data_IF_724730062196
#
_entry.id   IF_724730062196
#
_cell.length_a   1.000
_cell.length_b   1.000
_cell.length_c   1.000
_cell.angle_alpha   90.00
_cell.angle_beta   90.00
_cell.angle_gamma   90.00
#
_symmetry.space_group_name_H-M   'P 1'
#
loop_
_entity.id
_entity.type
_entity.pdbx_description
1 polymer ?
#
# COMPACT_ATOMS: atom_id res chain seq x y z
N UNK A 1 30.39 32.43 -10.81
CA UNK A 1 30.38 31.56 -11.88
C UNK A 1 30.84 30.43 -11.31
N UNK A 2 30.10 29.38 -11.36
CA UNK A 2 30.78 27.91 -10.72
C UNK A 2 30.87 27.12 -11.91
N UNK A 3 32.68 27.09 -11.63
CA UNK A 3 33.63 26.28 -12.92
C UNK A 3 33.06 24.90 -12.67
N UNK A 4 32.84 24.77 -14.70
CA UNK A 4 32.49 23.25 -14.78
C UNK A 4 33.33 22.68 -14.21
N UNK A 5 33.01 21.02 -13.77
CA UNK A 5 34.12 20.18 -13.58
C UNK A 5 34.15 19.77 -14.96
N UNK A 6 35.91 19.17 -15.09
CA UNK A 6 36.25 18.71 -16.21
C UNK A 6 35.02 17.67 -16.75
N UNK A 7 34.97 17.18 -17.75
CA UNK A 7 34.31 15.89 -18.44
C UNK A 7 35.37 14.90 -18.20
N UNK A 8 34.96 13.41 -17.41
CA UNK A 8 35.53 12.18 -17.95
C UNK A 8 36.11 12.35 -19.13
N UNK A 9 37.29 11.72 -19.31
CA UNK A 9 37.99 11.17 -20.98
C UNK A 9 36.89 10.85 -21.84
N UNK A 10 36.26 9.67 -21.06
CA UNK A 10 35.29 8.85 -21.67
C UNK A 10 34.27 9.61 -22.58
N UNK A 11 33.36 10.37 -21.10
CA UNK A 11 32.80 11.24 -21.24
C UNK A 11 33.04 12.85 -22.59
N UNK A 12 34.12 13.02 -22.65
CA UNK A 12 34.88 13.82 -23.94
C UNK A 12 34.66 13.25 -24.98
N UNK A 13 35.17 11.84 -24.99
CA UNK A 13 35.09 11.39 -26.30
C UNK A 13 33.76 11.01 -27.17
N UNK A 14 32.66 10.53 -25.84
CA UNK A 14 31.77 10.17 -26.29
C UNK A 14 30.36 11.37 -27.41
N UNK A 15 31.03 13.05 -26.16
CA UNK A 15 30.55 14.17 -26.94
C UNK A 15 31.04 14.55 -27.99
N UNK A 16 32.72 14.50 -28.47
CA UNK A 16 32.99 14.18 -29.87
C UNK A 16 32.31 13.93 -30.97
N UNK A 17 32.02 12.03 -30.19
CA UNK A 17 31.77 11.35 -30.90
C UNK A 17 29.92 11.75 -31.54
N UNK A 18 29.31 12.32 -30.64
CA UNK A 18 27.95 12.66 -30.77
C UNK A 18 27.84 14.10 -31.26
N UNK A 19 28.93 15.26 -31.47
CA UNK A 19 28.82 16.10 -32.18
C UNK A 19 28.69 16.22 -33.90
N UNK A 20 30.07 14.99 -33.74
CA UNK A 20 30.05 14.25 -35.29
C UNK A 20 29.04 14.19 -35.62
N UNK A 21 28.65 12.69 -35.11
CA UNK A 21 26.97 12.28 -35.74
C UNK A 21 25.96 13.60 -36.13
N UNK A 22 25.72 14.18 -34.78
CA UNK A 22 24.60 15.07 -35.59
C UNK A 22 24.49 16.22 -36.47
N UNK A 23 26.25 16.73 -36.32
CA UNK A 23 26.22 17.46 -37.47
C UNK A 23 26.34 16.61 -39.38
N UNK A 24 26.79 15.82 -38.83
CA UNK A 24 27.16 14.72 -40.76
C UNK A 24 25.60 14.46 -40.58
N UNK A 25 24.62 14.00 -40.03
CA UNK A 25 23.13 13.67 -40.30
C UNK A 25 22.09 15.37 -40.63
N UNK A 26 22.63 16.37 -40.31
CA UNK A 26 22.05 17.62 -40.31
C UNK A 26 20.71 17.16 -39.12
N UNK A 27 21.44 16.72 -38.10
CA UNK A 27 20.06 16.35 -37.02
C UNK A 27 20.13 17.77 -35.79
N UNK A 28 18.81 18.43 -35.75
CA UNK A 28 18.61 19.09 -35.43
C UNK A 28 17.57 18.85 -34.11
N UNK A 29 18.27 19.02 -32.98
CA UNK A 29 17.41 19.15 -31.64
C UNK A 29 16.44 19.70 -31.25
N UNK A 30 15.29 19.77 -31.06
CA UNK A 30 14.19 20.62 -30.52
C UNK A 30 13.60 20.63 -29.37
N UNK A 31 13.23 19.39 -29.88
CA UNK A 31 12.56 18.85 -28.62
C UNK A 31 12.78 17.58 -27.52
N UNK A 32 12.19 17.23 -26.64
CA UNK A 32 12.59 15.73 -25.64
C UNK A 32 12.51 14.64 -26.86
N UNK A 33 11.25 14.80 -27.85
CA UNK A 33 11.25 13.70 -28.66
C UNK A 33 12.22 13.64 -29.17
N UNK A 34 13.12 14.48 -29.91
CA UNK A 34 14.32 14.23 -30.74
C UNK A 34 15.42 13.76 -29.96
N UNK A 35 15.48 13.92 -28.57
CA UNK A 35 16.71 13.65 -27.78
C UNK A 35 15.80 11.81 -27.92
N UNK A 36 14.93 11.87 -27.35
CA UNK A 36 14.06 10.16 -27.09
C UNK A 36 14.27 9.17 -28.27
N UNK A 37 14.53 9.49 -29.69
CA UNK A 37 14.62 9.20 -31.10
C UNK A 37 16.14 9.20 -30.87
N UNK A 38 17.21 9.69 -31.21
CA UNK A 38 18.03 9.61 -31.02
C UNK A 38 19.11 8.06 -30.05
N UNK A 39 18.30 8.71 -28.80
CA UNK A 39 18.51 7.67 -27.29
C UNK A 39 18.18 6.24 -28.20
N UNK A 40 17.02 5.72 -28.57
CA UNK A 40 16.45 4.47 -29.23
C UNK A 40 17.69 4.13 -30.27
N UNK A 41 17.96 5.09 -31.33
CA UNK A 41 18.91 4.50 -32.25
C UNK A 41 20.22 4.15 -31.39
N UNK A 42 20.64 5.02 -30.44
CA UNK A 42 22.18 4.42 -29.64
C UNK A 42 21.94 3.22 -29.15
N UNK A 43 20.67 3.21 -28.75
CA UNK A 43 20.60 1.69 -27.60
C UNK A 43 20.53 0.48 -28.71
N UNK A 44 19.81 0.63 -29.63
CA UNK A 44 19.45 -0.42 -31.14
C UNK A 44 20.78 -0.99 -31.25
N UNK A 45 21.66 0.16 -31.85
CA UNK A 45 23.07 -0.02 -32.11
C UNK A 45 24.26 -1.12 -31.56
N UNK A 46 23.67 -0.19 -30.15
CA UNK A 46 25.04 -1.12 -28.90
C UNK A 46 24.34 -2.12 -28.78
N UNK A 47 22.90 -2.33 -28.66
CA UNK A 47 22.50 -4.20 -27.76
C UNK A 47 22.25 -4.90 -29.27
N UNK A 48 22.59 -4.47 -30.40
CA UNK A 48 22.71 -5.40 -31.88
C UNK A 48 23.92 -5.45 -31.61
N UNK A 49 25.20 -4.25 -31.42
CA UNK A 49 26.63 -5.04 -31.33
C UNK A 49 27.01 -5.84 -30.12
N UNK A 50 26.16 -5.78 -28.97
CA UNK A 50 26.62 -6.87 -27.74
C UNK A 50 26.02 -8.08 -28.10
N UNK A 51 24.59 -8.12 -28.88
CA UNK A 51 24.14 -9.48 -29.09
C UNK A 51 24.81 -10.27 -30.37
N UNK A 52 25.69 -9.32 -31.10
CA UNK A 52 26.57 -10.10 -32.02
C UNK A 52 27.51 -10.39 -31.70
N UNK A 53 28.60 -9.84 -30.75
CA UNK A 53 29.31 -10.26 -29.90
C UNK A 53 29.20 -11.63 -29.24
N UNK A 54 27.52 -11.42 -28.22
CA UNK A 54 27.20 -13.31 -27.36
C UNK A 54 27.15 -14.09 -28.74
N UNK A 55 26.81 -14.05 -30.00
CA UNK A 55 26.58 -15.11 -30.71
C UNK A 55 28.02 -15.47 -31.55
N UNK A 56 28.97 -14.31 -31.45
CA UNK A 56 30.82 -14.46 -31.88
C UNK A 56 31.23 -15.55 -30.67
N UNK A 57 30.64 -15.05 -29.83
CA UNK A 57 31.25 -16.24 -28.38
C UNK A 57 30.35 -17.92 -28.38
N UNK A 58 29.46 -17.69 -28.42
CA UNK A 58 28.71 -18.69 -28.75
C UNK A 58 28.88 -19.59 -29.89
N UNK A 59 29.47 -19.10 -30.81
CA UNK A 59 29.92 -20.13 -32.51
C UNK A 59 31.32 -20.06 -32.55
N UNK A 60 32.14 -19.35 -31.17
CA UNK A 60 33.46 -19.69 -31.46
C UNK A 60 34.01 -18.73 -32.56
N UNK A 61 33.84 -18.06 -33.33
CA UNK A 61 34.18 -17.81 -34.61
C UNK A 61 33.16 -16.15 -34.73
N UNK A 62 34.56 -15.05 -34.94
CA UNK A 62 33.71 -13.81 -35.51
C UNK A 62 32.92 -13.99 -37.13
N UNK A 63 32.19 -12.70 -37.43
CA UNK A 63 32.13 -12.58 -38.51
C UNK A 63 32.85 -12.34 -39.71
N UNK A 64 32.46 -13.40 -40.80
CA UNK A 64 33.84 -12.87 -41.62
C UNK A 64 35.12 -13.98 -41.47
N UNK A 65 35.25 -14.28 -40.05
CA UNK A 65 36.40 -15.23 -40.01
C UNK A 65 36.30 -17.15 -39.95
N UNK A 66 35.81 -17.06 -41.31
CA UNK A 66 34.99 -18.60 -41.66
C UNK A 66 36.79 -19.26 -41.81
N UNK A 67 38.01 -19.12 -40.84
CA UNK A 67 39.18 -19.65 -41.36
C UNK A 67 39.30 -20.52 -39.78
N UNK A 68 38.85 -19.54 -38.66
CA UNK A 68 38.75 -20.36 -37.42
C UNK A 68 37.75 -20.65 -36.91
N UNK A 69 36.76 -21.46 -37.91
CA UNK A 69 35.24 -21.93 -37.53
C UNK A 69 35.67 -23.45 -37.35
N UNK A 70 35.78 -23.73 -36.18
CA UNK A 70 35.90 -25.05 -35.74
C UNK A 70 33.98 -25.93 -35.52
N UNK A 71 33.27 -24.94 -35.49
CA UNK A 71 32.18 -25.23 -35.44
C UNK A 71 31.11 -25.86 -36.55
N UNK A 72 29.88 -26.51 -36.85
CA UNK A 72 29.22 -27.76 -37.55
C UNK A 72 27.92 -26.37 -37.60
N UNK A 73 27.99 -24.94 -37.07
CA UNK A 73 26.67 -24.43 -36.73
C UNK A 73 26.95 -22.86 -37.80
N UNK A 74 26.15 -21.93 -37.81
CA UNK A 74 26.55 -20.94 -38.87
C UNK A 74 25.60 -20.11 -38.54
N UNK A 75 26.15 -18.68 -38.13
CA UNK A 75 24.88 -17.31 -38.64
C UNK A 75 23.78 -17.84 -40.31
N UNK A 76 23.04 -16.79 -39.32
CA UNK A 76 21.62 -17.56 -40.25
C UNK A 76 20.70 -16.01 -40.19
N UNK A 77 21.52 -15.06 -40.33
CA UNK A 77 21.15 -13.98 -40.44
C UNK A 77 20.40 -13.37 -39.01
N UNK A 78 19.48 -12.33 -39.26
CA UNK A 78 19.06 -11.66 -38.25
C UNK A 78 17.00 -11.93 -37.95
N UNK A 79 16.80 -11.83 -36.65
CA UNK A 79 14.90 -12.00 -36.59
C UNK A 79 14.66 -9.78 -36.08
N UNK A 80 13.80 -9.67 -36.73
CA UNK A 80 13.33 -8.10 -35.87
C UNK A 80 12.61 -8.81 -34.61
N UNK A 81 12.64 -7.84 -33.70
CA UNK A 81 11.94 -7.53 -32.76
C UNK A 81 12.18 -6.34 -32.29
N UNK A 82 10.82 -5.85 -31.80
CA UNK A 82 10.78 -4.15 -31.28
C UNK A 82 10.49 -4.70 -29.53
N UNK A 83 11.02 -3.70 -29.52
CA UNK A 83 11.87 -3.77 -28.02
C UNK A 83 10.74 -2.53 -27.54
N UNK A 84 10.44 -2.21 -26.29
CA UNK A 84 9.78 -1.37 -25.27
C UNK A 84 10.61 -0.44 -24.68
N UNK A 85 10.81 0.34 -24.81
CA UNK A 85 12.09 1.14 -23.88
C UNK A 85 11.24 2.76 -22.80
N UNK A 86 12.07 2.82 -22.29
CA UNK A 86 11.78 4.56 -21.76
C UNK A 86 11.90 5.68 -22.40
N UNK A 87 12.42 5.64 -24.01
CA UNK A 87 12.98 6.22 -25.13
C UNK A 87 11.25 5.83 -26.01
N UNK A 88 10.87 4.72 -26.03
CA UNK A 88 9.47 4.69 -27.15
C UNK A 88 9.96 3.30 -27.62
N UNK A 89 9.57 2.57 -28.65
CA UNK A 89 9.66 1.65 -29.26
C UNK A 89 10.36 1.25 -30.44
N UNK A 90 11.61 0.15 -30.12
CA UNK A 90 12.82 0.02 -30.69
C UNK A 90 12.81 -0.71 -31.28
N UNK A 91 12.96 -1.18 -32.44
CA UNK A 91 13.27 -2.47 -33.24
C UNK A 91 14.96 -2.96 -33.06
N UNK A 92 15.11 -3.86 -32.82
CA UNK A 92 16.79 -4.55 -32.52
C UNK A 92 16.04 -5.69 -33.54
N UNK A 93 17.74 -5.77 -34.17
CA UNK A 93 18.21 -6.99 -35.00
C UNK A 93 18.79 -7.70 -34.27
N UNK A 94 17.80 -9.25 -34.25
CA UNK A 94 18.11 -10.44 -32.99
C UNK A 94 18.82 -11.11 -34.08
N UNK A 95 20.55 -11.60 -33.69
CA UNK A 95 21.10 -12.71 -34.39
C UNK A 95 20.51 -13.68 -34.33
N UNK A 96 20.80 -15.13 -35.03
CA UNK A 96 20.19 -16.23 -35.20
C UNK A 96 21.44 -17.22 -35.65
N UNK A 97 21.82 -18.26 -35.18
CA UNK A 97 22.40 -19.13 -36.28
C UNK A 97 21.44 -20.38 -36.72
N UNK A 98 22.15 -21.40 -37.10
CA UNK A 98 21.37 -22.08 -38.45
C UNK A 98 20.79 -23.09 -37.79
N UNK A 99 21.16 -23.37 -36.73
CA UNK A 99 20.33 -24.62 -36.29
C UNK A 99 19.01 -24.26 -34.81
N UNK A 100 19.61 -23.10 -34.39
CA UNK A 100 18.51 -22.80 -33.67
C UNK A 100 18.56 -22.85 -31.53
N UNK A 101 19.85 -23.22 -31.56
CA UNK A 101 20.53 -23.40 -30.55
C UNK A 101 20.93 -22.38 -29.66
N UNK A 102 21.20 -21.12 -30.23
CA UNK A 102 21.52 -19.80 -30.12
C UNK A 102 20.59 -19.28 -29.48
N UNK A 103 20.08 -18.81 -27.83
CA UNK A 103 19.41 -18.02 -27.31
C UNK A 103 19.96 -16.99 -26.28
N UNK A 104 19.67 -15.59 -27.18
CA UNK A 104 19.85 -14.51 -26.39
C UNK A 104 20.10 -14.27 -24.84
N UNK A 105 21.07 -13.93 -24.06
CA UNK A 105 20.81 -14.01 -22.71
C UNK A 105 20.58 -12.62 -22.47
N UNK A 106 20.95 -11.41 -23.21
CA UNK A 106 20.74 -10.07 -23.01
C UNK A 106 19.25 -10.16 -23.38
N UNK A 107 18.36 -10.41 -24.43
CA UNK A 107 17.33 -10.42 -24.85
C UNK A 107 16.64 -11.69 -25.15
N UNK A 108 16.32 -12.32 -23.78
CA UNK A 108 15.32 -13.49 -24.29
C UNK A 108 14.20 -13.70 -25.18
N UNK A 109 13.72 -14.85 -25.78
CA UNK A 109 13.18 -15.39 -26.92
C UNK A 109 11.57 -14.64 -26.70
N UNK A 110 11.13 -14.69 -25.92
CA UNK A 110 9.88 -14.36 -25.80
C UNK A 110 10.19 -12.71 -24.62
N UNK A 111 11.07 -12.23 -24.22
CA UNK A 111 10.56 -10.94 -23.73
C UNK A 111 10.54 -9.39 -24.96
N UNK A 112 9.30 -9.23 -24.55
CA UNK A 112 9.09 -8.12 -25.55
C UNK A 112 8.50 -6.84 -24.59
N UNK A 113 9.54 -6.95 -23.53
CA UNK A 113 9.34 -6.25 -22.09
C UNK A 113 10.01 -4.59 -22.41
N UNK A 114 8.99 -3.84 -21.89
CA UNK A 114 9.30 -2.53 -21.25
C UNK A 114 10.30 -2.91 -19.98
N UNK A 115 11.32 -2.27 -20.17
CA UNK A 115 12.46 -2.25 -19.32
C UNK A 115 11.74 -2.36 -17.70
N UNK A 116 12.43 -3.47 -16.77
CA UNK A 116 12.14 -3.06 -15.27
C UNK A 116 11.76 -1.73 -14.80
N UNK A 117 12.52 -0.62 -15.20
CA UNK A 117 12.41 0.68 -14.61
C UNK A 117 11.34 1.39 -15.21
N UNK A 118 10.33 0.60 -16.43
CA UNK A 118 9.71 0.72 -16.73
C UNK A 118 8.39 0.04 -16.29
N UNK A 119 8.42 -0.73 -15.62
CA UNK A 119 7.66 -1.96 -14.92
C UNK A 119 7.20 -0.68 -13.27
N UNK A 120 8.39 -0.74 -12.85
CA UNK A 120 8.53 0.67 -11.92
C UNK A 120 7.98 1.38 -11.75
N UNK A 121 7.64 2.02 -12.71
CA UNK A 121 7.13 3.27 -13.40
C UNK A 121 5.65 3.09 -13.12
N UNK A 122 5.37 2.36 -13.81
CA UNK A 122 3.76 1.62 -13.86
C UNK A 122 3.48 1.70 -12.44
N UNK A 123 4.09 0.50 -11.78
CA UNK A 123 3.64 0.38 -10.59
C UNK A 123 3.56 1.31 -9.84
N UNK A 124 4.15 2.49 -9.71
CA UNK A 124 4.41 3.86 -9.18
C UNK A 124 3.54 4.23 -8.96
N UNK A 125 2.76 4.92 -10.44
CA UNK A 125 1.66 5.16 -10.88
C UNK A 125 0.20 4.91 -10.62
N UNK A 126 0.11 3.78 -10.68
CA UNK A 126 -0.82 2.87 -9.80
C UNK A 126 -1.15 3.06 -8.47
N UNK A 127 -0.02 2.71 -7.90
CA UNK A 127 0.00 3.24 -6.43
C UNK A 127 -0.18 4.64 -5.97
N UNK A 128 -0.01 5.72 -6.51
CA UNK A 128 -0.79 7.05 -6.56
C UNK A 128 -1.85 7.42 -6.89
N UNK A 129 -2.50 6.21 -7.49
CA UNK A 129 -4.29 6.53 -7.77
C UNK A 129 -4.54 6.19 -8.89
N UNK A 130 -3.40 6.39 -10.07
CA UNK A 130 -4.22 6.33 -11.60
C UNK A 130 -4.70 4.87 -12.26
N UNK A 131 -5.80 5.19 -12.70
CA UNK A 131 -6.22 3.64 -13.32
C UNK A 131 -5.46 2.85 -14.63
N UNK A 132 -5.17 2.15 -14.65
CA UNK A 132 -4.94 1.56 -15.95
C UNK A 132 -5.13 2.46 -17.07
N UNK A 133 -6.25 2.85 -17.61
CA UNK A 133 -6.43 3.67 -18.68
C UNK A 133 -5.67 4.85 -18.50
N UNK A 134 -5.61 5.88 -17.45
CA UNK A 134 -5.09 7.07 -16.92
C UNK A 134 -3.24 6.46 -17.41
N UNK A 135 -3.20 5.71 -16.98
CA UNK A 135 -1.63 5.07 -16.96
C UNK A 135 -1.32 4.97 -18.84
N UNK A 136 -2.26 4.33 -19.23
CA UNK A 136 -1.92 3.99 -21.16
C UNK A 136 -1.79 5.14 -21.64
N UNK A 137 -3.34 6.10 -20.94
CA UNK A 137 -3.03 7.68 -21.94
C UNK A 137 -1.45 8.58 -21.20
N UNK A 138 -1.16 8.41 -20.12
CA UNK A 138 0.05 9.23 -19.82
C UNK A 138 1.66 8.72 -20.69
N UNK A 139 1.54 7.41 -20.67
CA UNK A 139 2.65 6.87 -21.11
C UNK A 139 2.81 7.20 -22.27
N UNK A 140 1.25 7.28 -23.06
CA UNK A 140 1.41 7.52 -24.17
C UNK A 140 2.11 9.06 -24.88
N UNK A 141 1.18 9.92 -23.72
CA UNK A 141 1.26 11.33 -24.01
C UNK A 141 3.09 11.54 -23.54
N UNK A 142 3.52 11.07 -22.32
CA UNK A 142 4.74 11.85 -22.01
C UNK A 142 6.60 10.80 -22.86
N UNK A 143 6.14 9.30 -23.38
CA UNK A 143 6.38 8.70 -23.55
C UNK A 143 6.27 7.89 -25.61
N UNK A 144 5.28 8.18 -25.60
CA UNK A 144 4.94 8.02 -27.02
C UNK A 144 4.89 6.06 -27.19
N UNK A 145 4.75 5.75 -25.70
CA UNK A 145 4.26 4.52 -25.72
C UNK A 145 3.53 3.84 -26.27
N UNK A 146 2.43 2.78 -26.72
CA UNK A 146 1.35 1.88 -27.02
C UNK A 146 1.29 0.85 -26.00
N UNK A 147 1.15 1.11 -24.68
CA UNK A 147 0.95 -0.14 -23.72
C UNK A 147 -0.89 -0.08 -23.35
N UNK A 148 -0.95 -1.55 -23.50
CA UNK A 148 -2.58 -1.19 -23.49
C UNK A 148 -3.01 -1.65 -21.99
N UNK A 149 -4.02 -1.20 -21.49
CA UNK A 149 -4.65 -0.99 -20.57
C UNK A 149 -4.45 -2.99 -19.86
N UNK A 150 -4.90 -3.88 -20.70
CA UNK A 150 -4.17 -5.15 -19.99
C UNK A 150 -2.83 -5.59 -19.82
N UNK A 151 -1.88 -4.84 -20.68
CA UNK A 151 -0.70 -4.97 -20.32
C UNK A 151 -0.48 -4.76 -18.67
N UNK A 152 -1.02 -3.44 -18.70
CA UNK A 152 -0.53 -2.16 -17.71
C UNK A 152 -1.22 -3.32 -16.11
N UNK A 153 -2.31 -4.22 -16.41
CA UNK A 153 -3.30 -4.27 -15.57
C UNK A 153 -2.14 -6.09 -15.04
N UNK A 154 -1.44 -6.44 -15.95
CA UNK A 154 -0.54 -7.69 -15.67
C UNK A 154 0.33 -7.38 -15.33
N UNK A 155 1.29 -6.04 -15.09
CA UNK A 155 2.45 -6.04 -14.19
C UNK A 155 2.17 -5.54 -13.22
N UNK A 156 0.82 -4.53 -13.01
CA UNK A 156 0.46 -4.95 -11.63
C UNK A 156 0.03 -6.06 -10.64
N UNK A 157 -0.90 -7.23 -11.53
CA UNK A 157 -0.64 -8.02 -11.16
C UNK A 157 0.75 -8.93 -10.26
N UNK A 158 1.45 -8.81 -11.09
CA UNK A 158 2.92 -9.18 -10.41
C UNK A 158 3.55 -9.12 -8.81
N UNK A 159 2.26 -7.98 -8.39
CA UNK A 159 2.22 -7.57 -7.24
C UNK A 159 1.19 -8.70 -6.03
N UNK A 160 0.21 -8.98 -6.55
CA UNK A 160 -0.22 -10.00 -5.74
C UNK A 160 0.73 -10.82 -5.01
N UNK A 161 1.54 -11.65 -5.30
CA UNK A 161 2.06 -12.54 -4.66
C UNK A 161 3.25 -11.94 -3.16
N UNK A 162 3.15 -10.67 -3.55
CA UNK A 162 3.69 -9.78 -2.63
C UNK A 162 2.71 -9.14 -1.79
N UNK A 163 1.60 -9.40 -2.17
CA UNK A 163 0.44 -8.69 -0.87
C UNK A 163 0.15 -9.36 -0.12
N UNK A 164 -0.20 -11.31 -0.57
CA UNK A 164 0.07 -12.44 0.12
C UNK A 164 1.12 -12.49 1.01
N UNK A 165 2.34 -12.55 0.63
CA UNK A 165 3.32 -12.71 1.52
C UNK A 165 3.36 -11.27 2.59
N UNK A 166 2.62 -10.16 2.50
CA UNK A 166 2.92 -8.95 3.18
C UNK A 166 1.93 -9.55 4.34
N UNK A 167 1.07 -9.97 3.94
CA UNK A 167 -0.80 -10.17 4.66
C UNK A 167 -0.38 -11.51 5.32
N UNK A 168 0.27 -12.92 5.35
CA UNK A 168 0.79 -13.61 5.84
C UNK A 168 1.90 -13.65 7.00
N UNK A 169 2.71 -12.34 6.72
CA UNK A 169 4.31 -12.01 7.26
C UNK A 169 3.87 -12.70 8.77
N UNK A 170 5.52 -12.54 9.77
CA UNK A 170 4.85 -12.96 11.24
C UNK A 170 4.69 -11.38 11.49
N UNK A 171 4.72 -11.07 12.68
CA UNK A 171 3.92 -10.44 13.37
C UNK A 171 4.48 -10.16 14.81
N UNK A 172 4.14 -8.99 15.53
CA UNK A 172 4.88 -8.77 16.91
C UNK A 172 4.13 -9.87 17.81
N UNK A 173 5.05 -10.17 19.14
CA UNK A 173 4.00 -11.56 19.82
C UNK A 173 3.20 -10.01 21.07
N UNK A 174 3.49 -9.23 20.96
CA UNK A 174 2.37 -8.50 21.85
C UNK A 174 2.38 -6.98 21.12
N UNK A 175 1.07 -6.60 20.73
CA UNK A 175 0.72 -5.25 20.54
C UNK A 175 -0.29 -4.53 22.08
N UNK A 176 0.93 -3.23 22.30
CA UNK A 176 -0.10 -2.11 23.30
C UNK A 176 -1.36 -1.90 22.88
N UNK A 177 -1.56 -1.44 21.59
CA UNK A 177 -2.69 -1.39 21.41
C UNK A 177 -3.12 -1.81 20.01
N UNK A 178 -4.07 -1.97 19.26
CA UNK A 178 -4.87 -2.65 18.22
C UNK A 178 -5.62 -1.72 17.99
N UNK A 179 -5.58 -0.64 16.78
CA UNK A 179 -7.15 -0.37 16.20
C UNK A 179 -7.77 -0.96 14.80
N UNK A 180 -8.93 -1.14 14.67
CA UNK A 180 -9.61 -1.94 13.54
C UNK A 180 -10.10 -0.58 13.52
N UNK A 181 -10.36 -0.53 12.26
CA UNK A 181 -12.26 0.45 11.29
C UNK A 181 -11.92 -0.22 10.10
N UNK A 182 -13.05 0.20 9.59
CA UNK A 182 -13.45 0.06 8.18
C UNK A 182 -13.38 1.08 7.23
N UNK A 183 -12.98 0.63 5.97
CA UNK A 183 -13.45 1.90 4.64
C UNK A 183 -13.97 1.17 3.30
N UNK A 184 -15.06 1.30 3.22
CA UNK A 184 -15.49 1.36 1.96
C UNK A 184 -15.37 1.51 0.75
N UNK A 185 -15.63 0.70 -0.48
CA UNK A 185 -15.11 0.93 -1.81
C UNK A 185 -16.40 0.28 -2.28
N UNK A 186 -16.67 0.98 -3.50
CA UNK A 186 -17.63 -0.09 -4.69
C UNK A 186 -16.18 -1.13 -5.73
N UNK A 187 -17.14 -2.23 -5.61
CA UNK A 187 -16.14 -3.00 -5.98
C UNK A 187 -17.23 -3.58 -7.22
N UNK A 188 -16.97 -3.66 -8.58
CA UNK A 188 -17.62 -5.00 -9.47
C UNK A 188 -17.53 -6.39 -8.71
N UNK A 189 -18.65 -6.82 -9.01
CA UNK A 189 -18.57 -7.97 -8.74
C UNK A 189 -19.81 -8.94 -9.81
N UNK A 190 -19.35 -9.98 -10.13
CA UNK A 190 -20.92 -10.99 -10.89
C UNK A 190 -21.72 -10.01 -11.92
N UNK A 191 -20.64 -8.88 -12.47
CA UNK A 191 -21.33 -8.01 -13.21
C UNK A 191 -22.44 -6.82 -12.27
N UNK A 192 -22.09 -6.73 -11.21
CA UNK A 192 -22.72 -5.74 -10.45
C UNK A 192 -21.68 -5.33 -9.46
N UNK A 193 -22.27 -3.38 -9.35
CA UNK A 193 -21.04 -2.85 -8.36
C UNK A 193 -21.79 -3.07 -6.66
N UNK A 194 -21.12 -3.37 -5.82
CA UNK A 194 -21.24 -4.10 -4.75
C UNK A 194 -20.49 -3.07 -4.29
N UNK A 195 -20.82 -2.52 -2.36
CA UNK A 195 -20.10 -2.22 -1.62
C UNK A 195 -19.40 -3.19 -1.01
N UNK A 196 -18.33 -2.62 -0.73
CA UNK A 196 -17.16 -3.67 -0.01
C UNK A 196 -16.35 -2.91 1.17
N UNK A 197 -16.85 -3.73 2.43
CA UNK A 197 -16.18 -2.80 3.42
C UNK A 197 -14.60 -3.52 3.42
N UNK A 198 -13.47 -2.82 3.49
CA UNK A 198 -12.33 -3.01 3.61
C UNK A 198 -12.48 -2.91 4.97
N UNK A 199 -11.83 -3.88 6.13
CA UNK A 199 -11.32 -3.97 7.57
C UNK A 199 -9.44 -3.39 7.69
N UNK A 200 -8.97 -2.67 8.49
CA UNK A 200 -8.01 -2.30 8.50
C UNK A 200 -7.22 -2.43 9.95
N UNK A 201 -6.26 -3.69 10.28
CA UNK A 201 -5.75 -3.43 11.82
C UNK A 201 -4.62 -2.74 12.05
N UNK A 202 -4.12 -1.73 12.66
CA UNK A 202 -3.19 -1.06 12.94
C UNK A 202 -2.67 -1.20 13.96
N UNK A 203 -1.53 -1.86 14.69
CA UNK A 203 -0.79 -1.67 15.63
C UNK A 203 0.20 -0.82 16.27
N UNK A 204 -0.03 -0.47 17.18
CA UNK A 204 1.31 -0.32 17.75
C UNK A 204 2.20 -1.25 19.18
N UNK A 205 3.26 -1.56 18.59
CA UNK A 205 3.97 -2.44 19.23
C UNK A 205 4.30 -1.94 21.16
N UNK A 206 5.12 -2.90 21.47
CA UNK A 206 5.68 -2.29 22.98
C UNK A 206 7.07 -1.63 23.10
N UNK A 207 7.30 -1.15 21.64
CA UNK A 207 7.98 0.06 21.45
C UNK A 207 7.86 1.46 20.71
N UNK A 208 5.92 1.32 20.49
CA UNK A 208 5.52 2.44 20.20
C UNK A 208 5.24 2.99 18.62
N UNK A 209 6.01 1.50 18.05
CA UNK A 209 5.97 2.12 16.29
C UNK A 209 4.81 1.41 16.11
N UNK A 210 4.29 1.81 14.74
CA UNK A 210 3.04 1.79 14.25
C UNK A 210 3.45 0.46 13.03
N UNK A 211 2.14 -0.28 12.54
CA UNK A 211 2.21 -1.37 11.50
C UNK A 211 0.80 -1.34 11.62
N UNK A 212 1.09 -1.63 10.10
CA UNK A 212 -0.61 -1.96 9.35
C UNK A 212 -0.62 -3.50 9.35
N UNK A 213 -0.77 -4.37 10.85
CA UNK A 213 -1.14 -5.66 10.56
C UNK A 213 -1.93 -6.30 9.87
N UNK A 214 -2.89 -5.73 9.18
CA UNK A 214 -3.31 -6.45 8.29
C UNK A 214 -4.67 -5.67 7.26
N UNK A 215 -5.19 -6.11 6.28
CA UNK A 215 -6.55 -5.56 5.34
C UNK A 215 -7.11 -6.34 4.91
N UNK A 216 -8.45 -6.71 5.08
CA UNK A 216 -9.02 -7.57 4.60
C UNK A 216 -10.54 -6.96 4.40
N UNK A 217 -10.77 -7.67 3.12
CA UNK A 217 -11.95 -7.39 2.16
C UNK A 217 -13.48 -8.22 2.62
N UNK A 218 -14.31 -7.47 3.70
CA UNK A 218 -15.56 -7.89 3.71
C UNK A 218 -15.74 -8.34 2.59
N UNK A 219 -16.69 -9.76 2.07
CA UNK A 219 -17.98 -9.32 1.57
C UNK A 219 -19.64 -9.74 2.16
N UNK A 220 -19.49 -10.42 3.64
CA UNK A 220 -20.09 -10.59 4.18
C UNK A 220 -20.05 -10.67 5.73
N UNK A 221 -19.98 -9.05 6.65
CA UNK A 221 -19.68 -8.83 8.46
C UNK A 221 -20.56 -9.86 9.26
N UNK A 222 -20.09 -10.82 9.37
CA UNK A 222 -20.67 -12.16 10.41
C UNK A 222 -19.51 -12.49 11.40
N UNK A 223 -19.80 -13.03 12.54
CA UNK A 223 -19.07 -13.64 13.20
C UNK A 223 -17.97 -14.32 12.65
N UNK A 224 -18.45 -14.96 11.93
CA UNK A 224 -17.11 -15.99 11.16
C UNK A 224 -16.00 -15.28 10.47
N UNK A 225 -16.28 -13.95 10.29
CA UNK A 225 -15.54 -13.20 9.04
C UNK A 225 -14.76 -12.53 10.31
N UNK A 226 -15.23 -11.92 11.53
CA UNK A 226 -14.68 -11.27 12.50
C UNK A 226 -13.42 -12.47 13.21
N UNK A 227 -13.88 -14.08 13.36
CA UNK A 227 -13.31 -14.65 14.20
C UNK A 227 -11.49 -15.04 13.34
N UNK A 228 -12.09 -15.30 12.14
CA UNK A 228 -11.24 -15.46 11.27
C UNK A 228 -9.90 -14.25 11.01
N UNK A 229 -10.31 -12.88 10.81
CA UNK A 229 -9.35 -11.63 11.40
C UNK A 229 -8.58 -12.28 12.27
N UNK A 230 -9.20 -12.33 13.99
CA UNK A 230 -9.15 -12.56 14.77
C UNK A 230 -7.81 -13.46 15.33
N UNK A 231 -8.49 -14.72 14.53
CA UNK A 231 -7.47 -15.76 14.57
C UNK A 231 -6.24 -16.15 13.26
N UNK A 232 -6.40 -15.11 12.36
CA UNK A 232 -5.03 -14.35 11.28
C UNK A 232 -4.29 -13.92 11.78
N UNK A 233 -4.53 -13.28 13.05
CA UNK A 233 -3.18 -12.45 13.80
C UNK A 233 -2.58 -13.34 14.77
N UNK A 234 -3.80 -14.41 15.39
CA UNK A 234 -2.70 -15.21 16.15
C UNK A 234 -2.01 -16.34 15.55
N UNK A 235 -2.55 -16.63 14.14
CA UNK A 235 -1.81 -17.91 13.74
C UNK A 235 -0.45 -17.38 13.01
N UNK A 236 -0.24 -15.79 13.04
CA UNK A 236 1.06 -14.94 12.33
C UNK A 236 1.69 -14.13 13.73
N UNK A 237 2.04 -14.79 14.77
CA UNK A 237 2.47 -15.19 16.04
C UNK A 237 1.94 -13.92 17.14
N UNK A 238 1.04 -13.41 17.11
CA UNK A 238 0.45 -12.44 18.09
C UNK A 238 -0.28 -13.30 19.05
N UNK A 239 0.14 -13.15 20.22
CA UNK A 239 0.30 -13.68 21.68
C UNK A 239 -0.58 -13.02 22.18
N UNK A 240 -0.55 -11.93 22.43
CA UNK A 240 -0.86 -10.97 23.13
C UNK A 240 -1.42 -9.57 22.68
N UNK A 241 -2.52 -8.86 22.82
CA UNK A 241 -3.27 -7.45 22.44
C UNK A 241 -3.86 -6.78 24.08
N UNK A 242 -2.64 -6.16 24.32
CA UNK A 242 -3.42 -5.28 25.71
C UNK A 242 -4.61 -4.74 25.43
N UNK A 243 -4.53 -4.01 24.37
CA UNK A 243 -5.70 -3.11 24.53
C UNK A 243 -6.11 -2.86 22.64
N UNK A 244 -7.71 -3.52 22.37
CA UNK A 244 -7.90 -3.10 21.20
C UNK A 244 -9.09 -2.03 21.10
N UNK A 245 -8.84 -1.43 20.06
CA UNK A 245 -9.64 0.24 20.09
C UNK A 245 -10.44 -0.17 18.65
N UNK A 246 -11.89 -0.28 18.78
CA UNK A 246 -12.63 -1.09 17.92
C UNK A 246 -13.46 0.02 17.25
N UNK A 247 -14.22 -0.02 16.07
CA UNK A 247 -15.43 0.55 16.11
C UNK A 247 -16.74 -0.25 16.46
N UNK A 248 -17.92 0.35 16.56
CA UNK A 248 -19.08 -0.31 17.13
C UNK A 248 -19.46 -1.11 16.69
N UNK A 249 -19.25 -2.17 16.04
CA UNK A 249 -19.14 -3.18 14.75
C UNK A 249 -20.09 -4.43 15.70
N UNK A 250 -21.22 -5.08 15.49
CA UNK A 250 -21.86 -5.87 15.98
C UNK A 250 -21.20 -7.40 16.33
N UNK A 251 -20.62 -8.13 17.01
CA UNK A 251 -20.16 -9.80 16.77
C UNK A 251 -18.63 -9.38 17.00
N UNK A 252 -17.74 -8.09 16.94
CA UNK A 252 -16.39 -8.11 16.60
C UNK A 252 -15.87 -7.98 18.33
N UNK A 253 -16.45 -7.58 19.10
CA UNK A 253 -15.88 -7.42 20.59
C UNK A 253 -16.29 -9.18 21.04
N UNK A 254 -16.67 -9.73 20.92
CA UNK A 254 -17.03 -10.98 21.34
C UNK A 254 -16.09 -11.80 20.27
N UNK A 255 -15.55 -12.06 18.90
CA UNK A 255 -14.64 -12.47 18.26
C UNK A 255 -13.28 -12.29 19.18
N UNK A 256 -13.11 -10.62 19.42
CA UNK A 256 -11.45 -10.85 20.17
C UNK A 256 -11.56 -11.24 21.22
N UNK A 257 -12.84 -11.70 22.46
CA UNK A 257 -12.83 -12.34 23.91
C UNK A 257 -12.68 -13.21 23.54
N UNK A 258 -13.22 -13.95 22.49
CA UNK A 258 -13.22 -15.70 22.41
C UNK A 258 -11.46 -16.02 21.94
N UNK A 259 -10.59 -15.23 20.88
CA UNK A 259 -9.29 -15.89 20.87
C UNK A 259 -8.52 -15.01 21.78
N UNK A 260 -8.39 -14.03 22.62
CA UNK A 260 -7.90 -12.57 23.38
C UNK A 260 -8.52 -12.35 24.72
N UNK A 261 -8.93 -13.53 25.15
CA UNK A 261 -10.11 -13.25 26.57
C UNK A 261 -9.41 -12.09 27.55
N UNK A 262 -8.14 -11.79 27.84
CA UNK A 262 -7.42 -10.93 28.63
C UNK A 262 -7.27 -9.24 28.16
N UNK A 263 -7.99 -9.17 26.71
CA UNK A 263 -7.72 -8.13 25.58
C UNK A 263 -8.72 -7.03 26.56
N UNK A 264 -8.70 -6.14 26.81
CA UNK A 264 -9.22 -4.79 27.13
C UNK A 264 -9.95 -4.49 25.85
N UNK A 265 -11.26 -4.37 25.88
CA UNK A 265 -11.80 -3.67 24.72
C UNK A 265 -12.12 -2.04 24.80
N UNK A 266 -12.06 -0.94 24.04
CA UNK A 266 -12.35 0.07 24.09
C UNK A 266 -12.97 0.31 22.51
N UNK A 267 -14.28 0.60 22.91
CA UNK A 267 -14.83 1.03 21.27
C UNK A 267 -14.88 2.71 21.31
N UNK A 268 -14.98 3.09 19.99
CA UNK A 268 -14.39 4.34 19.32
C UNK A 268 -15.04 5.45 20.21
N UNK A 269 -15.05 6.15 21.42
CA UNK A 269 -16.15 7.72 21.78
C UNK A 269 -16.39 8.45 20.21
N UNK A 270 -15.43 8.66 19.50
CA UNK A 270 -15.78 9.69 18.57
C UNK A 270 -17.13 8.76 17.28
N UNK A 271 -16.67 7.09 17.11
CA UNK A 271 -17.87 6.74 16.43
C UNK A 271 -19.05 6.70 17.02
N UNK A 272 -19.06 6.28 18.34
CA UNK A 272 -20.03 6.60 19.18
C UNK A 272 -21.00 7.49 19.07
N UNK A 273 -20.33 9.29 19.03
CA UNK A 273 -20.78 10.66 18.98
C UNK A 273 -21.38 10.14 17.71
N UNK A 274 -20.80 10.90 16.23
CA UNK A 274 -21.29 10.40 15.44
C UNK A 274 -22.49 9.25 14.74
N UNK A 275 -22.40 8.30 15.57
CA UNK A 275 -23.81 7.98 15.74
C UNK A 275 -25.06 8.53 16.18
N UNK A 276 -25.03 9.11 17.28
CA UNK A 276 -25.65 9.98 18.13
C UNK A 276 -25.88 10.89 16.89
N UNK A 277 -25.26 11.25 16.82
CA UNK A 277 -25.94 12.83 15.96
C UNK A 277 -26.51 12.41 14.81
N UNK A 278 -26.64 11.21 14.29
CA UNK A 278 -27.60 10.68 13.11
C UNK A 278 -29.47 10.68 13.79
N UNK A 279 -29.31 10.41 14.91
CA UNK A 279 -30.87 10.21 15.61
C UNK A 279 -30.93 11.90 16.41
N UNK A 280 -30.54 13.07 16.23
CA UNK A 280 -30.77 14.71 16.11
C UNK A 280 -31.08 15.74 15.74
N UNK A 281 -32.37 16.33 15.85
CA UNK A 281 -32.57 17.58 14.92
C UNK A 281 -31.83 18.49 15.16
N UNK A 282 -31.38 18.69 14.18
CA UNK A 282 -30.45 20.37 14.06
C UNK A 282 -30.81 20.81 14.95
N UNK A 283 -31.95 21.22 15.64
CA UNK A 283 -32.13 22.45 16.70
C UNK A 283 -31.64 22.23 17.68
N UNK A 284 -31.86 20.97 18.02
CA UNK A 284 -30.94 20.35 19.41
C UNK A 284 -29.74 19.80 19.29
N UNK A 285 -28.85 20.03 18.19
CA UNK A 285 -27.62 19.15 18.20
C UNK A 285 -26.69 20.06 18.92
N UNK A 286 -26.42 21.17 19.23
CA UNK A 286 -25.47 21.86 19.71
C UNK A 286 -25.57 21.80 21.72
N UNK A 287 -26.93 22.02 21.59
CA UNK A 287 -27.18 21.37 23.17
C UNK A 287 -26.77 20.53 23.75
N UNK A 288 -27.29 19.24 22.96
CA UNK A 288 -26.94 17.62 23.34
C UNK A 288 -25.93 17.69 23.25
N UNK A 289 -25.16 17.80 22.37
CA UNK A 289 -23.53 17.70 22.42
C UNK A 289 -22.95 18.27 23.13
N UNK A 290 -23.19 19.30 23.45
CA UNK A 290 -22.41 20.30 25.24
C UNK A 290 -22.78 19.46 26.35
N UNK A 291 -24.43 18.82 26.47
CA UNK A 291 -24.53 17.87 27.68
C UNK A 291 -24.12 16.62 27.27
N UNK A 292 -23.63 16.04 26.36
CA UNK A 292 -22.82 14.50 26.19
C UNK A 292 -21.39 15.06 26.06
N UNK A 293 -20.63 16.03 26.29
CA UNK A 293 -19.26 16.27 26.54
C UNK A 293 -19.17 15.94 27.57
N UNK A 294 -20.24 16.31 28.70
CA UNK A 294 -19.84 16.70 30.08
C UNK A 294 -19.92 14.86 30.63
N UNK A 295 -20.73 13.69 29.99
CA UNK A 295 -20.39 12.33 29.65
C UNK A 295 -18.34 12.17 29.59
N UNK A 296 -18.53 12.22 28.30
CA UNK A 296 -17.00 11.64 27.98
C UNK A 296 -15.71 12.25 28.07
N UNK A 297 -16.32 13.83 28.59
CA UNK A 297 -14.60 14.14 29.01
C UNK A 297 -14.65 14.51 30.73
N UNK A 298 -15.35 14.03 31.93
CA UNK A 298 -15.45 13.59 32.91
C UNK A 298 -14.15 13.32 33.37
N UNK A 299 -13.46 13.36 34.89
CA UNK A 299 -12.02 13.42 34.85
C UNK A 299 -11.98 11.61 35.42
N UNK A 300 -13.08 10.74 36.13
CA UNK A 300 -13.38 9.25 36.05
C UNK A 300 -14.99 8.91 35.52
N UNK A 301 -14.75 7.30 35.57
CA UNK A 301 -15.85 6.33 35.57
C UNK A 301 -17.56 6.92 36.11
N UNK A 302 -17.10 7.44 37.27
CA UNK A 302 -18.21 7.63 38.40
C UNK A 302 -18.94 9.13 37.84
N UNK A 303 -18.15 9.92 38.19
CA UNK A 303 -18.93 10.97 37.58
C UNK A 303 -19.53 10.89 36.02
N UNK A 304 -18.82 10.33 35.33
CA UNK A 304 -19.13 9.83 33.88
C UNK A 304 -20.61 9.43 34.03
N UNK A 305 -20.76 8.65 35.12
CA UNK A 305 -22.24 7.67 35.26
C UNK A 305 -23.01 8.65 35.61
N UNK A 306 -22.67 9.39 36.37
CA UNK A 306 -23.71 10.67 37.06
C UNK A 306 -24.23 11.75 35.97
N UNK A 307 -23.33 11.96 34.80
CA UNK A 307 -23.64 12.90 33.72
C UNK A 307 -24.61 12.41 32.24
N UNK A 308 -24.13 11.33 32.13
CA UNK A 308 -24.69 10.08 31.62
C UNK A 308 -26.52 9.81 32.06
N UNK A 309 -26.74 9.78 33.72
CA UNK A 309 -27.87 9.32 34.08
C UNK A 309 -28.52 10.79 34.15
N UNK A 310 -27.93 11.63 34.67
CA UNK A 310 -28.14 13.36 34.16
C UNK A 310 -28.89 13.59 32.94
N UNK A 311 -27.82 13.43 31.50
CA UNK A 311 -28.06 13.14 30.20
C UNK A 311 -29.71 12.28 29.86
N UNK A 312 -29.88 11.12 30.62
CA UNK A 312 -30.88 10.81 30.43
C UNK A 312 -31.97 11.41 30.63
N UNK A 313 -31.86 11.93 31.81
CA UNK A 313 -33.49 12.38 32.48
C UNK A 313 -33.63 13.44 31.36
N UNK A 314 -32.81 14.25 30.91
CA UNK A 314 -32.94 15.60 30.20
C UNK A 314 -33.64 14.82 28.96
N UNK A 315 -32.78 14.46 28.05
CA UNK A 315 -33.02 13.83 26.76
C UNK A 315 -33.98 12.45 26.23
N UNK A 316 -34.34 11.74 26.99
CA UNK A 316 -34.31 10.45 26.96
C UNK A 316 -36.16 10.26 26.41
N UNK A 317 -36.46 11.56 26.97
CA UNK A 317 -38.36 11.53 26.42
C UNK A 317 -38.40 11.70 24.99
N UNK A 318 -36.82 12.68 24.35
CA UNK A 318 -36.78 12.86 23.80
C UNK A 318 -36.30 12.25 22.24
N UNK A 319 -34.81 11.73 22.95
CA UNK A 319 -34.01 10.87 21.47
C UNK A 319 -33.93 9.37 22.76
N UNK A 320 -34.55 8.33 22.78
CA UNK A 320 -34.48 7.17 23.74
C UNK A 320 -33.61 6.28 23.38
N UNK A 321 -33.32 6.36 22.21
CA UNK A 321 -32.41 5.31 21.53
C UNK A 321 -30.44 5.98 21.62
N UNK A 322 -31.04 7.51 22.08
CA UNK A 322 -29.14 7.49 22.42
C UNK A 322 -28.47 7.73 23.72
N UNK A 323 -29.70 7.48 24.95
CA UNK A 323 -29.60 7.11 26.07
C UNK A 323 -28.83 5.65 25.99
N UNK A 324 -29.96 4.79 25.68
CA UNK A 324 -29.96 3.17 25.58
C UNK A 324 -29.20 3.28 25.36
N UNK A 325 -28.65 3.60 23.95
CA UNK A 325 -27.18 3.40 23.21
C UNK A 325 -25.95 3.25 24.02
N UNK A 326 -25.82 4.39 24.85
CA UNK A 326 -24.82 4.47 25.57
C UNK A 326 -24.46 3.46 26.70
N UNK A 327 -25.40 3.48 27.19
CA UNK A 327 -26.01 2.84 28.37
C UNK A 327 -25.77 1.18 28.04
N UNK A 328 -25.94 0.84 27.06
CA UNK A 328 -25.96 -0.84 26.83
C UNK A 328 -24.68 -0.93 26.47
N UNK A 329 -23.89 -0.38 26.12
CA UNK A 329 -22.42 -0.60 25.40
C UNK A 329 -21.56 0.01 26.77
N UNK A 330 -21.61 0.91 27.16
CA UNK A 330 -20.73 1.51 28.99
C UNK A 330 -19.60 0.51 29.19
N UNK A 331 -19.71 -0.37 29.43
CA UNK A 331 -19.24 -1.41 29.66
C UNK A 331 -17.70 -1.36 28.51
N UNK A 332 -17.95 -1.24 27.26
CA UNK A 332 -17.08 -0.93 26.29
C UNK A 332 -16.19 0.50 25.97
N UNK A 333 -17.38 1.60 26.16
CA UNK A 333 -17.06 2.91 26.08
C UNK A 333 -16.34 3.60 27.21
N UNK A 334 -16.15 2.84 28.08
CA UNK A 334 -16.07 3.21 29.47
C UNK A 334 -14.33 2.64 29.82
N UNK A 335 -14.23 1.92 28.81
CA UNK A 335 -12.74 1.18 29.26
C UNK A 335 -11.13 2.55 29.13
N UNK A 336 -11.72 3.61 28.90
CA UNK A 336 -10.33 4.54 28.77
C UNK A 336 -10.56 5.25 30.08
N UNK A 337 -11.21 5.14 30.83
CA UNK A 337 -11.34 5.84 32.31
C UNK A 337 -10.56 4.84 33.66
N UNK A 338 -10.27 3.59 33.14
CA UNK A 338 -9.01 2.64 34.11
C UNK A 338 -8.05 2.94 33.86
N UNK A 339 -7.34 4.16 32.79
CA UNK A 339 -6.07 4.56 32.79
C UNK A 339 -5.62 6.11 32.97
N UNK A 340 -4.30 6.27 33.30
CA UNK A 340 -3.86 7.63 33.29
C UNK A 340 -3.99 8.10 31.81
N UNK A 341 -4.00 9.70 31.82
CA UNK A 341 -4.27 10.72 30.74
C UNK A 341 -3.55 9.82 29.38
N UNK A 342 -2.23 9.91 29.86
CA UNK A 342 -1.12 9.47 28.17
C UNK A 342 -1.97 8.57 27.68
N UNK A 343 -1.69 7.33 28.33
CA UNK A 343 -2.79 5.82 27.84
C UNK A 343 -4.18 6.28 27.30
N UNK A 344 -5.14 7.14 27.98
CA UNK A 344 -6.19 7.60 27.62
C UNK A 344 -6.51 8.29 26.57
N UNK A 345 -5.90 9.15 26.37
CA UNK A 345 -5.42 10.05 24.93
C UNK A 345 -5.09 9.32 24.04
N UNK A 346 -4.67 7.90 24.04
CA UNK A 346 -3.82 7.19 23.09
C UNK A 346 -5.03 5.89 22.72
N UNK A 347 -5.87 5.68 23.63
CA UNK A 347 -6.87 5.25 23.17
C UNK A 347 -8.51 5.46 22.95
N UNK A 348 -8.49 6.91 23.78
CA UNK A 348 -9.81 7.68 23.70
C UNK A 348 -10.31 7.74 21.71
N UNK A 349 -9.24 7.89 20.99
CA UNK A 349 -9.76 8.39 19.73
C UNK A 349 -9.50 6.94 19.09
N UNK A 350 -9.58 6.69 17.90
CA UNK A 350 -8.84 5.85 16.70
C UNK A 350 -8.28 7.13 16.04
N UNK A 351 -7.45 7.99 15.66
CA UNK A 351 -7.10 9.43 15.07
C UNK A 351 -5.85 8.36 14.54
N UNK A 352 -4.99 7.46 14.92
CA UNK A 352 -4.22 6.43 14.42
C UNK A 352 -4.39 6.21 13.33
N UNK A 353 -5.59 5.39 13.59
CA UNK A 353 -6.24 4.93 12.07
C UNK A 353 -7.14 5.44 10.95
N UNK A 354 -8.24 6.84 11.78
CA UNK A 354 -8.34 7.61 10.74
C UNK A 354 -7.38 8.71 9.94
N UNK A 355 -6.18 8.79 10.27
CA UNK A 355 -5.37 9.41 9.77
C UNK A 355 -4.58 8.40 8.84
N UNK A 356 -4.67 7.71 8.75
CA UNK A 356 -3.93 6.58 7.80
C UNK A 356 -5.06 6.40 6.64
N UNK A 357 -6.61 6.00 7.31
CA UNK A 357 -7.93 6.29 6.18
C UNK A 357 -7.78 6.96 5.38
N UNK A 358 -7.43 8.40 5.75
CA UNK A 358 -7.40 9.41 5.21
C UNK A 358 -6.63 9.25 4.60
N UNK A 359 -5.24 9.04 4.71
CA UNK A 359 -4.21 8.90 3.28
C UNK A 359 -4.51 7.97 2.19
N UNK A 360 -5.33 6.74 2.65
CA UNK A 360 -5.73 5.90 1.83
C UNK A 360 -6.91 6.55 0.99
N UNK A 361 -7.99 6.79 1.56
CA UNK A 361 -8.84 7.65 0.54
C UNK A 361 -8.16 8.60 -0.06
N UNK A 362 -7.14 9.67 0.33
CA UNK A 362 -6.66 10.53 -0.55
C UNK A 362 -6.26 9.82 -2.13
N UNK A 363 -5.98 8.13 -2.07
CA UNK A 363 -5.01 8.03 -3.08
C UNK A 363 -6.15 7.17 -3.87
N UNK A 364 -7.06 6.55 -3.10
CA UNK A 364 -8.53 5.90 -3.83
C UNK A 364 -9.23 6.86 -4.62
N UNK A 365 -9.45 8.01 -4.03
CA UNK A 365 -10.46 8.91 -4.75
C UNK A 365 -10.45 9.02 -6.14
N UNK A 366 -9.88 9.17 -7.10
CA UNK A 366 -9.54 9.16 -8.94
C UNK A 366 -10.63 7.82 -9.13
N UNK A 367 -10.91 6.90 -8.33
CA UNK A 367 -11.40 5.51 -8.48
C UNK A 367 -13.08 5.32 -7.79
N UNK A 368 -13.99 5.72 -8.58
CA UNK A 368 -15.32 5.53 -7.81
C UNK A 368 -15.56 3.86 -7.79
N UNK A 369 -15.02 3.17 -9.33
CA UNK A 369 -15.41 1.76 -8.39
C UNK A 369 -14.09 1.13 -9.45
N UNK A 370 -14.16 -0.16 -8.42
CA UNK A 370 -12.96 -1.05 -9.01
C UNK A 370 -13.19 -2.29 -9.32
N UNK A 371 -12.09 -2.83 -10.34
CA UNK A 371 -12.67 -3.82 -11.23
C UNK A 371 -13.04 -5.23 -10.16
N UNK A 372 -12.48 -5.03 -9.51
CA UNK A 372 -12.34 -6.52 -8.33
C UNK A 372 -11.84 -6.18 -6.98
N UNK A 373 -11.92 -7.39 -6.41
CA UNK A 373 -11.16 -7.47 -4.82
C UNK A 373 -9.60 -6.88 -4.98
N UNK A 374 -9.33 -8.03 -5.74
CA UNK A 374 -7.60 -8.14 -6.18
C UNK A 374 -7.26 -6.69 -6.57
N UNK A 375 -7.83 -5.68 -7.49
CA UNK A 375 -7.43 -4.59 -8.12
C UNK A 375 -8.08 -3.24 -7.24
N UNK A 376 -8.76 -3.52 -5.55
CA UNK A 376 -9.01 -2.39 -4.80
C UNK A 376 -7.86 -3.09 -3.58
N UNK A 377 -7.51 -4.46 -3.49
CA UNK A 377 -6.46 -4.82 -2.55
C UNK A 377 -4.88 -4.65 -2.83
N UNK A 378 -4.73 -4.86 -3.87
CA UNK A 378 -3.26 -4.07 -4.74
C UNK A 378 -3.13 -2.95 -4.69
N UNK A 379 -3.72 -2.12 -4.54
CA UNK A 379 -3.84 -0.74 -4.99
C UNK A 379 -3.64 0.09 -3.17
N UNK A 380 -4.28 -0.68 -2.77
CA UNK A 380 -4.04 -0.54 -0.88
C UNK A 380 -2.81 -0.56 -0.30
N UNK A 381 -2.59 -1.79 -0.72
CA UNK A 381 -0.86 -2.30 -0.17
C UNK A 381 -0.24 -1.32 -0.64
N UNK A 382 -0.07 -0.90 -2.51
CA UNK A 382 0.74 -0.47 -2.44
C UNK A 382 0.60 1.13 -1.85
N UNK A 383 -0.32 1.70 -1.69
CA UNK A 383 -0.78 3.23 -1.10
C UNK A 383 -0.07 2.68 0.80
N UNK A 384 -0.98 1.44 1.32
CA UNK A 384 0.21 1.00 2.58
C UNK A 384 1.44 1.26 2.73
N UNK A 385 2.07 1.20 1.52
CA UNK A 385 3.96 0.59 1.78
C UNK A 385 4.38 1.86 1.58
N UNK A 386 3.72 3.16 0.46
CA UNK A 386 4.16 4.25 0.45
C UNK A 386 3.76 5.26 1.56
N UNK A 387 2.77 4.93 2.22
CA UNK A 387 2.42 5.78 3.30
C UNK A 387 3.40 5.19 4.85
N UNK A 388 3.73 4.17 5.07
CA UNK A 388 4.15 3.30 5.91
C UNK A 388 6.25 3.56 5.97
N UNK A 389 6.20 3.64 4.60
CA UNK A 389 8.18 4.22 4.63
C UNK A 389 7.87 5.88 5.42
N UNK A 390 7.26 6.50 5.66
CA UNK A 390 7.48 7.60 5.99
C UNK A 390 6.75 7.41 8.09
N UNK A 391 7.08 5.72 8.46
CA UNK A 391 6.42 6.04 9.75
C UNK A 391 7.90 5.41 10.81
N UNK A 392 8.96 6.36 10.77
CA UNK A 392 10.42 5.96 10.88
C UNK A 392 10.61 6.41 12.46
N UNK A 393 9.84 7.22 13.44
CA UNK A 393 10.07 7.41 14.53
C UNK A 393 8.70 6.43 15.55
N UNK A 394 8.99 6.21 16.64
CA UNK A 394 8.22 5.58 18.00
C UNK A 394 7.30 7.64 18.58
N UNK A 395 6.20 7.56 19.16
CA UNK A 395 5.46 8.21 19.52
C UNK A 395 6.23 9.33 20.62
N UNK A 396 6.16 10.24 21.26
CA UNK A 396 7.37 11.02 21.61
C UNK A 396 6.72 10.92 23.08
N UNK A 397 6.10 11.18 23.52
CA UNK A 397 5.53 10.41 25.25
C UNK A 397 5.60 8.66 25.07
N UNK A 398 6.11 8.28 24.45
CA UNK A 398 6.19 6.29 24.71
C UNK A 398 6.43 5.28 26.09
N UNK A 399 7.29 6.27 26.36
CA UNK A 399 8.06 6.00 27.69
C UNK A 399 7.25 5.92 28.58
N UNK A 400 6.63 7.23 28.62
CA UNK A 400 5.56 6.97 30.08
C UNK A 400 4.05 6.61 29.58
N UNK A 401 3.69 6.15 28.40
CA UNK A 401 2.76 5.39 28.31
C UNK A 401 3.52 3.90 28.65
N UNK A 402 4.34 3.43 28.09
CA UNK A 402 5.06 2.32 28.19
C UNK A 402 5.20 1.35 29.91
N UNK A 403 5.46 2.62 30.69
CA UNK A 403 5.42 2.49 31.94
C UNK A 403 4.31 2.39 32.37
N UNK A 404 3.72 2.79 31.96
CA UNK A 404 1.66 3.04 32.55
C UNK A 404 1.23 1.50 32.37
N UNK A 405 1.45 1.09 31.19
CA UNK A 405 1.24 0.09 30.25
C UNK A 405 2.14 -1.18 31.06
N UNK A 406 3.01 -1.21 31.43
CA UNK A 406 3.58 -2.10 32.31
C UNK A 406 3.45 -2.28 33.56
N UNK A 407 2.64 -1.35 34.38
CA UNK A 407 2.52 -1.28 35.58
C UNK A 407 0.57 -1.69 35.54
N UNK A 408 -0.02 -1.07 34.66
CA UNK A 408 -1.61 -2.25 34.21
C UNK A 408 -1.51 -3.56 33.85
N UNK A 409 -0.44 -3.91 32.97
CA UNK A 409 -0.27 -5.00 32.69
C UNK A 409 0.38 -6.36 33.29
N UNK A 410 0.96 -5.74 34.53
CA UNK A 410 2.74 -6.80 34.45
C UNK A 410 2.16 -8.01 35.17
N UNK A 411 1.44 -8.62 34.89
CA UNK A 411 1.08 -10.37 35.18
C UNK A 411 1.11 -10.65 33.59
N UNK A 412 0.62 -9.62 32.92
CA UNK A 412 0.93 -10.22 31.04
C UNK A 412 2.27 -9.96 30.24
N UNK A 413 2.90 -8.99 31.00
CA UNK A 413 4.22 -8.65 30.36
C UNK A 413 5.04 -9.60 30.34
N UNK A 414 5.61 -10.03 32.03
CA UNK A 414 6.28 -10.74 32.61
C UNK A 414 6.14 -12.39 32.14
N UNK A 415 4.78 -12.72 31.83
CA UNK A 415 5.03 -13.93 30.92
C UNK A 415 5.66 -14.35 29.45
N UNK A 416 5.62 -13.10 28.74
CA UNK A 416 6.25 -13.12 27.70
C UNK A 416 7.57 -12.48 27.80
N UNK A 417 8.52 -12.42 28.86
CA UNK A 417 9.97 -12.13 28.71
C UNK A 417 10.87 -13.81 28.86
N UNK A 418 9.64 -14.86 28.85
CA UNK A 418 10.86 -16.09 28.69
C UNK A 418 9.61 -17.24 27.58
#
# INVERSE_FOLDING_TARGET
MARRKSDSPQKAAMREMMQGYLKENDISIKSGNDVNSIMRDMMSVLLEGVLDEELNEELGYSKYDYRNKETDNSRNGHSRKTMRTSYGDMDIAIPRDRKGEYEPQLIPKYQNTVTQDMEEKIISMYAKGMTTGDIEAHLKELYDLDISDSTISRITDKIMPLVKEWQERPLQEIYAVVYMDAIHYHVRSEGRIVKRAVYIALGIDMDGKKDVIGMYVGENEGAKFWLSIINGLKNRGVQDILIACVDGLNGFPQAIEAVYPKTEIQQCIIHQIRNTTNYVSYKDLKKLMADLKMVYAAPDEAAALEELESFGKKWNSKYPKIYKSWSERWATLSTYFKYPNEVRKLIYTTNAIEGFNRQLRKVTKSKTVFPSNDSLLKMLYLATMDITKKWTGRRRDWSQIRAQLEIYFEERLEKAEF
#
